data_IF_950873539831
#
_entry.id   IF_950873539831
#
_cell.length_a   1.000
_cell.length_b   1.000
_cell.length_c   1.000
_cell.angle_alpha   90.00
_cell.angle_beta   90.00
_cell.angle_gamma   90.00
#
_symmetry.space_group_name_H-M   'P 1'
#
loop_
_entity.id
_entity.type
_entity.pdbx_description
1 polymer ?
#
# COMPACT_ATOMS: atom_id res chain seq x y z
N UNK A 1 -17.02 -46.92 -12.07
CA UNK A 1 -16.29 -45.46 -12.61
C UNK A 1 -15.14 -45.07 -11.25
N UNK A 2 -15.13 -45.74 -10.37
CA UNK A 2 -13.53 -45.98 -9.47
C UNK A 2 -12.37 -46.48 -10.00
N UNK A 3 -12.41 -47.82 -10.64
CA UNK A 3 -11.17 -47.84 -11.46
C UNK A 3 -10.55 -47.59 -12.42
N UNK A 4 -11.51 -46.82 -13.07
CA UNK A 4 -10.70 -45.73 -13.99
C UNK A 4 -9.69 -44.91 -13.52
N UNK A 5 -10.14 -44.46 -12.16
CA UNK A 5 -9.77 -43.41 -11.28
C UNK A 5 -8.60 -44.03 -11.22
N UNK A 6 -8.09 -44.95 -10.43
CA UNK A 6 -7.04 -45.52 -10.05
C UNK A 6 -6.55 -46.06 -11.23
N UNK A 7 -6.47 -46.40 -12.19
CA UNK A 7 -5.57 -46.76 -13.34
C UNK A 7 -5.14 -45.55 -13.72
N UNK A 8 -5.77 -44.01 -13.60
CA UNK A 8 -5.39 -43.46 -14.47
C UNK A 8 -4.46 -42.55 -13.50
N UNK A 9 -4.36 -42.88 -11.79
CA UNK A 9 -3.33 -42.78 -11.31
C UNK A 9 -2.10 -43.08 -11.42
N UNK A 10 -2.31 -44.57 -11.26
CA UNK A 10 -0.94 -45.44 -11.37
C UNK A 10 -0.28 -44.95 -12.51
N UNK A 11 -1.32 -45.16 -13.59
CA UNK A 11 -0.74 -44.47 -15.16
C UNK A 11 0.35 -42.42 -15.01
N UNK A 12 0.02 -41.88 -14.11
CA UNK A 12 0.58 -41.03 -13.80
C UNK A 12 2.05 -41.14 -12.75
N UNK A 13 1.75 -42.00 -12.28
CA UNK A 13 2.75 -41.98 -11.18
C UNK A 13 3.76 -43.43 -11.62
N UNK A 14 3.59 -43.86 -12.93
CA UNK A 14 4.59 -44.81 -13.67
C UNK A 14 5.48 -43.92 -14.55
N UNK A 15 4.32 -42.87 -14.95
CA UNK A 15 5.35 -41.96 -16.12
C UNK A 15 6.40 -40.66 -15.10
N UNK A 16 5.90 -40.17 -13.83
CA UNK A 16 6.83 -39.57 -13.05
C UNK A 16 8.05 -40.46 -12.39
N UNK A 17 7.74 -42.15 -12.44
CA UNK A 17 8.92 -42.32 -11.66
C UNK A 17 9.61 -42.64 -13.08
N UNK A 18 9.20 -42.80 -13.94
CA UNK A 18 10.37 -42.71 -15.46
C UNK A 18 10.75 -41.64 -15.57
N UNK A 19 10.19 -40.94 -15.11
CA UNK A 19 11.07 -39.13 -15.35
C UNK A 19 12.04 -39.26 -14.00
N UNK A 20 11.94 -39.66 -13.07
CA UNK A 20 12.74 -39.62 -11.78
C UNK A 20 13.76 -40.88 -12.11
N UNK A 21 13.83 -41.81 -12.99
CA UNK A 21 14.95 -43.10 -13.39
C UNK A 21 15.60 -42.53 -14.51
N UNK A 22 15.14 -42.13 -15.33
CA UNK A 22 15.62 -40.99 -16.28
C UNK A 22 17.01 -40.05 -15.79
N UNK A 23 16.22 -39.19 -14.32
CA UNK A 23 17.32 -38.21 -14.02
C UNK A 23 18.18 -38.63 -13.20
N UNK A 24 18.08 -39.90 -12.87
CA UNK A 24 18.69 -40.71 -11.63
C UNK A 24 20.09 -41.30 -12.64
N UNK A 25 19.59 -41.83 -13.68
CA UNK A 25 20.15 -42.86 -14.69
C UNK A 25 21.54 -41.76 -15.05
N UNK A 26 21.25 -40.37 -15.49
CA UNK A 26 22.10 -38.92 -15.62
C UNK A 26 22.85 -38.51 -14.83
N UNK A 27 22.43 -38.55 -13.38
CA UNK A 27 22.84 -38.41 -12.46
C UNK A 27 24.01 -39.47 -12.35
N UNK A 28 23.89 -40.41 -12.17
CA UNK A 28 24.92 -41.70 -11.87
C UNK A 28 26.15 -41.61 -13.02
N UNK A 29 25.43 -41.25 -13.97
CA UNK A 29 27.06 -41.05 -14.94
C UNK A 29 27.95 -39.88 -15.19
N UNK A 30 27.22 -39.01 -14.37
CA UNK A 30 28.11 -37.72 -13.89
C UNK A 30 28.67 -37.62 -13.00
N UNK A 31 28.19 -38.86 -11.91
CA UNK A 31 28.91 -38.92 -10.79
C UNK A 31 30.37 -40.31 -11.35
N UNK A 32 29.94 -40.95 -12.25
CA UNK A 32 31.27 -42.04 -13.10
C UNK A 32 32.61 -40.89 -13.53
N UNK A 33 31.89 -40.28 -14.41
CA UNK A 33 32.80 -39.39 -15.12
C UNK A 33 33.42 -38.65 -14.16
N UNK A 34 33.06 -38.17 -13.40
CA UNK A 34 33.79 -37.44 -11.90
C UNK A 34 34.80 -38.10 -11.08
N UNK A 35 34.46 -39.16 -11.09
CA UNK A 35 35.32 -40.15 -10.20
C UNK A 35 36.72 -40.37 -11.89
N UNK A 36 36.24 -41.08 -12.60
CA UNK A 36 37.34 -41.18 -13.90
C UNK A 36 38.14 -39.94 -13.85
N UNK A 37 37.74 -38.76 -13.91
CA UNK A 37 38.64 -37.43 -14.07
C UNK A 37 39.40 -36.97 -12.90
N UNK A 38 38.77 -37.41 -11.66
CA UNK A 38 39.36 -37.60 -10.19
C UNK A 38 40.34 -38.17 -10.53
N UNK A 39 40.64 -39.55 -10.86
CA UNK A 39 41.72 -40.66 -10.77
C UNK A 39 42.64 -40.32 -11.66
N UNK A 40 42.77 -39.52 -13.29
CA UNK A 40 43.35 -39.34 -14.21
C UNK A 40 44.12 -38.03 -13.71
N UNK A 41 43.57 -37.01 -13.15
CA UNK A 41 44.46 -35.77 -12.63
C UNK A 41 45.47 -36.11 -11.41
N UNK A 42 44.85 -37.07 -10.68
CA UNK A 42 45.75 -37.46 -9.79
C UNK A 42 47.47 -38.30 -10.16
N UNK A 43 46.77 -38.84 -11.00
CA UNK A 43 48.55 -39.14 -12.10
C UNK A 43 49.17 -38.20 -12.97
N UNK A 44 48.52 -37.25 -13.29
CA UNK A 44 48.94 -35.98 -14.42
C UNK A 44 49.19 -35.09 -13.02
N UNK A 45 48.49 -34.87 -12.08
CA UNK A 45 48.76 -33.55 -11.24
C UNK A 45 50.10 -33.84 -10.44
N UNK A 46 50.71 -35.21 -10.80
CA UNK A 46 51.84 -35.62 -9.76
C UNK A 46 53.26 -34.62 -10.44
N UNK A 47 53.40 -35.14 -11.69
CA UNK A 47 53.78 -34.64 -12.57
C UNK A 47 54.28 -32.82 -12.91
N UNK A 48 52.99 -32.45 -12.72
CA UNK A 48 52.66 -30.80 -12.99
C UNK A 48 53.08 -29.98 -11.45
N UNK A 49 53.02 -31.18 -10.62
CA UNK A 49 52.39 -30.70 -8.98
C UNK A 49 54.47 -30.11 -8.67
N UNK A 50 55.31 -31.16 -8.99
CA UNK A 50 56.58 -31.87 -8.97
C UNK A 50 57.19 -30.26 -9.77
N UNK A 51 57.03 -30.04 -10.93
CA UNK A 51 57.54 -29.00 -11.37
C UNK A 51 57.14 -27.66 -11.16
N UNK A 52 55.81 -27.57 -10.32
CA UNK A 52 55.42 -25.73 -9.81
C UNK A 52 55.62 -25.76 -8.96
N UNK A 53 55.98 -27.24 -7.64
CA UNK A 53 57.63 -26.71 -6.49
C UNK A 53 58.34 -26.37 -6.95
N UNK A 54 58.80 -26.92 -7.81
CA UNK A 54 60.88 -26.56 -8.31
C UNK A 54 60.26 -24.90 -8.79
N UNK A 55 59.46 -24.48 -9.40
CA UNK A 55 59.43 -23.18 -10.03
C UNK A 55 58.70 -22.33 -9.03
N UNK A 56 58.29 -22.45 -7.93
CA UNK A 56 58.32 -21.31 -6.93
C UNK A 56 59.21 -21.22 -5.50
N UNK A 57 59.74 -22.83 -5.50
CA UNK A 57 61.15 -22.44 -4.80
C UNK A 57 62.17 -22.06 -5.38
N UNK A 58 62.35 -22.09 -6.63
CA UNK A 58 63.11 -21.04 -7.59
C UNK A 58 62.73 -19.62 -7.56
N UNK A 59 61.40 -19.13 -7.10
CA UNK A 59 60.94 -17.82 -6.93
C UNK A 59 61.08 -17.06 -5.81
N UNK A 60 61.49 -18.08 -4.65
CA UNK A 60 61.95 -17.34 -3.20
C UNK A 60 60.39 -17.36 -2.53
N UNK A 61 59.72 -18.25 -3.01
CA UNK A 61 58.60 -18.51 -1.89
C UNK A 61 58.59 -19.31 -0.77
N UNK A 62 58.86 -19.20 0.41
CA UNK A 62 58.56 -20.61 1.46
C UNK A 62 57.39 -21.01 1.19
N UNK A 63 56.63 -21.97 0.00
CA UNK A 63 55.40 -23.02 0.67
C UNK A 63 55.59 -24.15 0.89
N UNK A 64 55.08 -24.35 1.56
CA UNK A 64 55.24 -26.18 2.50
C UNK A 64 54.63 -26.93 1.07
N UNK A 65 55.54 -27.71 0.20
CA UNK A 65 54.76 -28.39 -0.77
C UNK A 65 53.49 -29.23 -0.09
N UNK A 66 53.77 -29.89 0.73
CA UNK A 66 52.62 -30.91 1.37
C UNK A 66 51.23 -29.59 1.99
N UNK A 67 51.24 -28.76 1.86
CA UNK A 67 50.29 -27.81 1.95
C UNK A 67 49.52 -27.37 0.55
N UNK A 68 50.68 -27.21 -0.30
CA UNK A 68 50.08 -27.06 -2.12
C UNK A 68 49.70 -28.24 -2.68
N UNK A 69 50.27 -29.37 -2.16
CA UNK A 69 49.42 -30.40 -2.44
C UNK A 69 47.87 -31.05 -2.02
N UNK A 70 47.62 -30.47 -0.48
CA UNK A 70 46.52 -30.43 -0.18
C UNK A 70 45.82 -29.68 -0.25
N UNK A 71 45.79 -28.43 -1.01
CA UNK A 71 45.36 -27.11 -1.39
C UNK A 71 44.97 -27.78 -2.87
N UNK A 72 45.31 -28.26 -3.38
CA UNK A 72 45.04 -29.34 -5.03
C UNK A 72 44.38 -30.19 -4.89
N UNK A 73 44.51 -30.83 -3.96
CA UNK A 73 43.64 -32.17 -3.67
C UNK A 73 42.41 -32.01 -3.10
N UNK A 74 42.14 -30.75 -2.17
CA UNK A 74 41.16 -29.74 -1.83
C UNK A 74 40.42 -29.19 -3.03
N UNK A 75 40.77 -28.60 -4.22
CA UNK A 75 40.29 -28.33 -5.28
C UNK A 75 39.54 -28.90 -5.88
N UNK A 76 40.49 -30.12 -6.37
CA UNK A 76 39.81 -31.27 -7.31
C UNK A 76 38.77 -31.94 -7.14
N UNK A 77 38.78 -32.08 -5.30
CA UNK A 77 37.71 -32.47 -4.61
C UNK A 77 36.59 -32.15 -5.03
N UNK A 78 36.81 -30.73 -4.45
CA UNK A 78 35.53 -29.31 -4.44
C UNK A 78 35.37 -28.85 -6.03
N UNK A 79 35.69 -29.55 -6.95
CA UNK A 79 35.32 -29.17 -8.17
C UNK A 79 33.76 -29.27 -8.80
N UNK A 80 33.01 -30.26 -8.15
CA UNK A 80 31.63 -29.98 -8.32
C UNK A 80 30.88 -28.74 -7.33
N UNK A 81 31.11 -28.32 -6.48
CA UNK A 81 31.04 -27.15 -5.50
C UNK A 81 31.13 -26.35 -6.22
N UNK A 82 33.13 -26.32 -6.58
CA UNK A 82 32.85 -24.42 -7.72
C UNK A 82 32.26 -24.24 -8.41
N UNK A 83 31.61 -25.73 -9.37
CA UNK A 83 30.88 -25.59 -10.43
C UNK A 83 29.66 -24.83 -10.00
N UNK A 84 28.90 -25.36 -9.00
CA UNK A 84 27.93 -25.16 -8.49
C UNK A 84 27.67 -23.56 -8.50
N UNK A 85 29.06 -23.83 -7.35
CA UNK A 85 28.83 -21.49 -7.20
C UNK A 85 28.79 -21.08 -8.70
N UNK A 86 29.67 -21.59 -9.68
CA UNK A 86 30.17 -20.30 -10.82
C UNK A 86 28.83 -20.93 -11.66
N UNK A 87 27.65 -21.95 -11.82
CA UNK A 87 26.44 -21.91 -12.01
C UNK A 87 25.38 -20.93 -11.27
N UNK A 88 25.55 -20.90 -10.41
CA UNK A 88 24.71 -19.54 -9.03
C UNK A 88 25.38 -18.41 -9.88
N UNK A 89 26.79 -17.85 -9.78
CA UNK A 89 26.76 -16.59 -10.24
C UNK A 89 26.15 -16.79 -12.19
N UNK A 90 26.49 -17.44 -12.94
CA UNK A 90 25.70 -17.18 -13.83
C UNK A 90 24.36 -17.21 -13.96
N UNK A 91 23.72 -17.86 -12.73
CA UNK A 91 22.06 -17.74 -12.40
C UNK A 91 21.92 -16.00 -11.89
N UNK A 92 22.64 -15.44 -10.86
CA UNK A 92 22.55 -14.37 -10.53
C UNK A 92 22.53 -13.19 -11.27
N UNK A 93 24.02 -12.99 -12.71
CA UNK A 93 24.54 -12.46 -13.27
C UNK A 93 23.17 -12.46 -14.57
N UNK A 94 22.48 -13.55 -14.58
CA UNK A 94 21.77 -13.52 -15.66
C UNK A 94 20.23 -12.70 -15.12
N UNK A 95 19.88 -13.25 -13.52
CA UNK A 95 18.79 -12.36 -13.45
C UNK A 95 19.28 -10.63 -12.90
N UNK A 96 20.32 -10.29 -12.62
CA UNK A 96 20.89 -8.61 -13.14
C UNK A 96 20.54 -8.29 -14.32
N UNK A 97 21.33 -8.64 -15.09
CA UNK A 97 21.33 -8.71 -16.90
C UNK A 97 19.08 -8.22 -17.03
N UNK A 98 18.63 -9.29 -16.53
CA UNK A 98 16.70 -9.43 -16.63
C UNK A 98 16.23 -8.54 -16.22
N UNK A 99 16.86 -8.07 -14.76
CA UNK A 99 16.06 -7.45 -13.79
C UNK A 99 16.38 -5.74 -14.10
N UNK A 100 17.67 -5.56 -13.99
CA UNK A 100 18.06 -3.99 -14.31
C UNK A 100 17.22 -3.52 -15.37
N UNK A 101 16.89 -3.60 -16.81
CA UNK A 101 15.95 -3.19 -17.58
C UNK A 101 14.71 -2.87 -17.25
N UNK A 102 14.28 -3.53 -16.39
CA UNK A 102 12.57 -3.37 -15.72
C UNK A 102 12.77 -2.68 -14.27
N UNK A 103 13.87 -2.70 -13.67
CA UNK A 103 14.01 -1.44 -12.30
C UNK A 103 13.86 -0.36 -12.78
N UNK A 104 15.01 -0.41 -14.22
CA UNK A 104 15.29 1.17 -14.80
C UNK A 104 13.57 1.71 -15.28
N UNK A 105 12.85 1.01 -15.93
CA UNK A 105 11.41 1.35 -16.46
C UNK A 105 10.14 1.72 -15.29
N UNK A 106 10.28 0.53 -14.21
CA UNK A 106 9.36 1.16 -12.97
C UNK A 106 9.75 2.15 -12.12
N UNK A 107 11.21 2.06 -12.15
CA UNK A 107 11.37 3.22 -11.50
C UNK A 107 11.28 5.15 -12.47
N UNK A 108 11.50 4.71 -13.59
CA UNK A 108 11.13 6.12 -14.60
C UNK A 108 9.72 6.15 -14.30
N UNK A 109 8.84 5.38 -14.51
CA UNK A 109 7.78 5.31 -14.22
C UNK A 109 6.99 5.57 -12.73
N UNK A 110 7.57 5.12 -11.78
CA UNK A 110 7.17 5.70 -10.38
C UNK A 110 7.51 7.30 -10.06
N UNK A 111 8.92 7.31 -11.11
CA UNK A 111 9.39 8.85 -10.78
C UNK A 111 8.18 10.22 -11.76
N UNK A 112 7.86 9.68 -12.89
CA UNK A 112 6.70 10.58 -13.68
C UNK A 112 5.65 9.94 -12.74
N UNK A 113 4.73 8.76 -12.18
CA UNK A 113 3.95 8.98 -11.39
C UNK A 113 3.99 9.94 -10.49
N UNK A 114 4.31 9.77 -9.66
CA UNK A 114 5.02 10.74 -8.48
C UNK A 114 5.11 12.34 -8.90
N UNK A 115 6.27 12.63 -9.82
CA UNK A 115 5.62 13.91 -10.25
C UNK A 115 4.86 14.32 -10.76
N UNK A 116 3.94 13.65 -11.54
CA UNK A 116 2.23 13.75 -11.90
C UNK A 116 1.40 13.88 -10.62
N UNK A 117 1.78 13.13 -9.29
CA UNK A 117 0.93 12.91 -8.10
C UNK A 117 1.19 14.70 -7.33
N UNK A 118 2.11 15.37 -7.31
CA UNK A 118 3.19 16.71 -7.32
C UNK A 118 2.29 17.36 -8.01
N UNK A 119 2.47 17.37 -9.31
CA UNK A 119 2.12 18.13 -9.97
C UNK A 119 0.46 18.31 -9.84
N UNK A 120 -0.24 17.57 -9.85
CA UNK A 120 -1.48 17.78 -9.47
C UNK A 120 -2.17 17.91 -7.62
N UNK A 121 -1.07 17.97 -6.88
CA UNK A 121 -1.73 18.80 -5.43
C UNK A 121 -1.72 17.81 -4.50
N UNK A 122 -1.45 16.04 -5.13
CA UNK A 122 -2.39 14.87 -4.64
C UNK A 122 -1.37 15.19 -2.89
N UNK A 123 -0.05 15.74 -3.34
CA UNK A 123 0.74 15.58 -1.73
C UNK A 123 0.82 16.72 -1.26
N UNK A 124 0.34 17.63 -1.81
CA UNK A 124 -0.09 18.81 -1.16
C UNK A 124 -1.43 18.76 -0.22
N UNK A 125 -2.21 18.40 -0.49
CA UNK A 125 -3.86 17.84 -0.65
C UNK A 125 -3.65 17.09 0.97
N UNK A 126 -2.77 15.45 0.81
CA UNK A 126 -2.47 14.64 1.68
C UNK A 126 -1.59 15.71 2.86
N UNK A 127 -0.60 16.62 2.36
CA UNK A 127 -0.06 16.97 3.45
C UNK A 127 -0.83 18.05 4.44
N UNK A 128 -1.98 18.56 3.84
CA UNK A 128 -3.36 19.16 4.40
C UNK A 128 -3.53 18.36 5.28
N UNK A 129 -4.67 17.31 4.79
CA UNK A 129 -5.32 16.77 5.41
C UNK A 129 -4.43 15.49 7.14
N UNK A 130 -3.15 15.95 6.90
CA UNK A 130 -2.58 15.63 8.18
C UNK A 130 -2.13 16.64 9.03
N UNK A 131 -2.33 17.92 8.40
CA UNK A 131 -2.44 19.04 9.55
C UNK A 131 -3.75 19.36 10.07
N UNK A 132 -5.10 18.86 9.18
CA UNK A 132 -6.21 18.47 9.71
C UNK A 132 -6.46 17.96 10.90
N UNK A 133 -5.75 16.57 10.64
CA UNK A 133 -5.85 15.35 11.61
C UNK A 133 -5.22 15.95 12.91
N UNK A 134 -4.24 16.89 12.69
CA UNK A 134 -3.12 17.21 13.99
C UNK A 134 -3.88 17.79 14.45
N UNK A 135 -4.61 19.47 14.11
CA UNK A 135 -5.26 20.48 14.66
C UNK A 135 -6.40 19.44 15.19
N UNK A 136 -7.20 18.37 14.63
CA UNK A 136 -8.32 18.18 15.66
C UNK A 136 -7.35 16.96 16.49
N UNK A 137 -6.30 16.33 16.31
CA UNK A 137 -5.71 15.38 17.53
C UNK A 137 -5.63 16.54 19.01
N UNK A 138 -5.19 17.56 18.73
CA UNK A 138 -4.64 18.77 19.93
C UNK A 138 -5.72 19.23 20.04
N UNK A 139 -7.09 19.34 19.65
CA UNK A 139 -8.53 19.63 20.35
C UNK A 139 -9.72 18.84 20.75
N UNK A 140 -9.58 17.61 19.95
CA UNK A 140 -10.82 16.37 20.27
C UNK A 140 -9.84 15.46 20.64
N UNK A 141 -10.69 14.77 21.64
CA UNK A 141 -10.06 13.19 22.25
C UNK A 141 -10.58 12.08 20.87
N UNK A 142 -9.33 11.06 20.63
CA UNK A 142 -10.03 10.50 19.69
C UNK A 142 -11.12 9.84 19.64
N UNK A 143 -12.16 9.77 20.75
CA UNK A 143 -13.53 9.46 20.61
C UNK A 143 -14.15 10.43 20.01
N UNK A 144 -13.78 11.65 20.46
CA UNK A 144 -14.36 12.62 19.21
C UNK A 144 -14.66 12.73 17.57
N UNK A 145 -13.36 12.08 17.44
CA UNK A 145 -13.06 11.99 16.49
C UNK A 145 -13.48 11.13 15.28
N UNK A 146 -13.98 10.06 16.17
CA UNK A 146 -14.67 8.69 15.53
C UNK A 146 -16.52 9.36 15.64
N UNK A 147 -16.71 9.92 16.53
CA UNK A 147 -18.04 10.42 16.35
C UNK A 147 -18.05 11.42 15.04
N UNK A 148 -17.28 12.18 14.73
CA UNK A 148 -16.99 13.34 13.71
C UNK A 148 -17.22 12.24 12.64
N UNK A 149 -15.97 10.75 12.75
CA UNK A 149 -16.08 10.55 11.19
C UNK A 149 -17.26 9.75 11.08
N UNK A 150 -18.10 9.00 12.02
CA UNK A 150 -19.25 8.27 12.37
C UNK A 150 -20.75 9.56 11.27
N UNK A 151 -20.48 11.02 11.71
CA UNK A 151 -20.99 11.68 11.35
C UNK A 151 -20.88 12.82 10.48
N UNK A 152 -19.90 12.65 9.67
CA UNK A 152 -19.13 13.63 8.57
C UNK A 152 -20.31 13.79 7.67
N UNK A 153 -20.82 12.67 7.30
CA UNK A 153 -21.98 12.53 5.76
C UNK A 153 -23.10 13.52 6.54
N UNK A 154 -23.43 13.16 7.81
CA UNK A 154 -24.93 14.02 8.06
C UNK A 154 -24.09 15.41 8.26
N UNK A 155 -23.22 16.09 8.75
CA UNK A 155 -22.99 17.47 8.76
C UNK A 155 -22.64 17.99 7.56
N UNK A 156 -22.03 17.31 6.58
CA UNK A 156 -21.42 17.84 5.15
C UNK A 156 -22.98 18.07 4.27
N UNK A 157 -23.86 16.58 4.68
CA UNK A 157 -25.73 17.20 4.46
C UNK A 157 -26.03 18.56 5.06
N UNK A 158 -26.08 18.59 6.32
CA UNK A 158 -26.43 19.73 6.67
C UNK A 158 -26.18 20.67 6.46
N UNK A 159 -24.63 21.14 6.06
CA UNK A 159 -24.09 22.02 5.79
C UNK A 159 -24.67 22.98 4.28
N UNK A 160 -24.23 21.59 3.30
CA UNK A 160 -24.99 21.54 2.07
C UNK A 160 -26.57 21.80 2.38
N UNK A 161 -27.60 21.84 3.18
CA UNK A 161 -29.08 21.89 2.98
C UNK A 161 -28.64 23.47 3.11
N UNK A 162 -28.17 24.34 4.33
CA UNK A 162 -28.03 25.30 4.79
C UNK A 162 -27.32 26.58 3.69
N UNK A 163 -26.15 25.81 2.77
CA UNK A 163 -26.00 26.66 1.88
C UNK A 163 -26.69 26.87 0.95
N UNK A 164 -27.78 26.03 0.88
CA UNK A 164 -29.13 26.22 -0.36
C UNK A 164 -29.05 27.87 -0.53
N UNK A 165 -29.45 28.32 -1.57
CA UNK A 165 -29.71 29.54 -2.08
C UNK A 165 -30.77 30.29 -0.98
N UNK A 166 -31.94 29.63 -0.69
CA UNK A 166 -33.09 29.88 -0.14
C UNK A 166 -32.31 30.39 1.23
N UNK A 167 -31.84 29.83 1.94
CA UNK A 167 -31.79 29.48 2.99
C UNK A 167 -30.73 30.17 3.43
N UNK A 168 -29.71 30.60 2.57
CA UNK A 168 -28.29 31.47 2.72
C UNK A 168 -28.96 33.17 2.86
N UNK A 169 -29.84 33.24 1.43
CA UNK A 169 -31.03 34.40 1.91
C UNK A 169 -31.67 34.62 3.11
N UNK A 170 -32.37 33.80 3.67
CA UNK A 170 -32.98 33.93 5.10
C UNK A 170 -31.69 34.29 6.28
N UNK A 171 -30.34 33.38 5.98
CA UNK A 171 -29.79 33.74 7.29
C UNK A 171 -28.97 34.93 7.13
N UNK A 172 -28.58 35.52 6.02
CA UNK A 172 -28.37 36.87 5.77
C UNK A 172 -29.39 38.00 5.59
N UNK A 173 -30.64 37.82 5.65
CA UNK A 173 -31.79 38.88 6.34
C UNK A 173 -31.53 38.60 7.92
N UNK A 174 -31.27 37.63 8.19
CA UNK A 174 -31.72 37.38 9.70
C UNK A 174 -30.62 38.16 10.73
N UNK A 175 -29.06 37.95 9.65
CA UNK A 175 -27.75 38.81 10.54
C UNK A 175 -27.66 40.13 9.92
N UNK A 176 -28.68 40.99 9.20
CA UNK A 176 -28.99 42.25 8.84
C UNK A 176 -29.94 42.53 9.61
N UNK A 177 -30.86 42.27 10.06
CA UNK A 177 -32.18 42.41 10.97
C UNK A 177 -31.49 42.24 12.04
N UNK A 178 -30.56 40.93 13.14
CA UNK A 178 -30.09 41.40 14.37
C UNK A 178 -28.92 42.82 14.24
N UNK A 179 -28.18 43.13 13.32
CA UNK A 179 -27.17 44.23 13.50
C UNK A 179 -27.83 45.46 12.90
N UNK A 180 -29.41 45.38 12.42
CA UNK A 180 -30.32 46.81 12.91
C UNK A 180 -30.61 47.14 14.17
N UNK A 181 -30.87 45.94 14.49
CA UNK A 181 -31.94 46.31 16.49
C UNK A 181 -30.49 46.65 17.18
N UNK A 182 -31.13 47.80 18.01
CA UNK A 182 -30.16 49.07 18.85
C UNK A 182 -30.88 47.79 19.91
N UNK A 183 -29.58 46.89 20.79
CA UNK A 183 -29.81 46.01 21.77
C UNK A 183 -29.60 46.85 22.52
N UNK A 184 -29.37 48.20 23.22
CA UNK A 184 -28.89 48.74 24.33
C UNK A 184 -30.02 49.33 24.34
N UNK A 185 -31.24 50.10 23.59
CA UNK A 185 -32.31 50.82 23.67
C UNK A 185 -32.95 50.70 23.14
N UNK A 186 -33.91 49.24 24.08
CA UNK A 186 -34.98 48.90 23.45
C UNK A 186 -36.69 49.63 24.46
N UNK A 187 -37.51 50.20 22.94
CA UNK A 187 -38.13 51.20 23.48
C UNK A 187 -39.48 50.20 24.41
N UNK A 188 -39.78 50.84 25.71
CA UNK A 188 -40.79 50.24 26.46
C UNK A 188 -42.41 50.22 25.54
N UNK A 189 -42.99 49.57 25.73
CA UNK A 189 -44.42 49.17 25.13
C UNK A 189 -45.11 49.38 26.04
N UNK A 190 -46.38 50.23 26.39
CA UNK A 190 -47.06 50.66 26.99
C UNK A 190 -48.30 49.20 26.77
N UNK A 191 -49.49 48.68 27.36
CA UNK A 191 -50.13 47.80 26.81
C UNK A 191 -51.49 48.42 26.20
N UNK A 192 -51.43 49.67 26.03
CA UNK A 192 -52.42 50.08 24.86
C UNK A 192 -51.77 49.96 23.03
N UNK A 193 -50.71 50.55 23.61
CA UNK A 193 -49.44 50.70 22.50
C UNK A 193 -49.28 49.39 21.85
N UNK A 194 -49.30 47.89 22.41
CA UNK A 194 -48.59 46.88 22.52
C UNK A 194 -50.01 46.09 21.75
N UNK A 195 -51.22 46.81 22.19
CA UNK A 195 -52.08 46.57 21.56
C UNK A 195 -52.72 47.26 20.32
N UNK A 196 -52.38 48.47 20.11
CA UNK A 196 -52.33 48.91 18.75
C UNK A 196 -51.60 48.45 17.75
N UNK A 197 -50.20 48.13 18.16
CA UNK A 197 -49.14 47.50 17.63
C UNK A 197 -49.20 46.01 16.57
N UNK A 198 -50.28 44.95 17.87
CA UNK A 198 -50.57 43.99 17.29
C UNK A 198 -51.76 44.00 15.96
N UNK A 199 -52.27 45.11 15.28
CA UNK A 199 -53.22 45.58 14.90
C UNK A 199 -52.22 46.41 13.45
N UNK A 200 -50.90 46.22 13.57
CA UNK A 200 -50.17 46.95 12.51
C UNK A 200 -49.85 45.86 11.55
N UNK A 201 -50.11 46.22 10.14
CA UNK A 201 -49.78 45.08 8.67
C UNK A 201 -48.88 44.29 8.79
N UNK A 202 -47.41 44.65 9.54
CA UNK A 202 -46.53 44.18 9.89
C UNK A 202 -46.30 42.86 10.81
N UNK A 203 -46.87 43.26 12.02
CA UNK A 203 -47.41 42.36 13.30
C UNK A 203 -48.11 41.08 12.83
N UNK A 204 -49.50 41.93 12.04
CA UNK A 204 -50.79 40.89 10.89
C UNK A 204 -49.78 39.44 10.45
N UNK A 205 -48.87 39.87 9.71
CA UNK A 205 -47.76 39.05 8.75
C UNK A 205 -47.14 38.43 9.31
N UNK A 206 -46.59 38.94 10.66
CA UNK A 206 -45.71 37.93 11.25
C UNK A 206 -46.33 37.14 12.10
N UNK A 207 -47.78 37.34 12.64
CA UNK A 207 -48.74 36.63 13.45
C UNK A 207 -48.93 35.27 12.24
N UNK A 208 -49.20 35.68 11.12
CA UNK A 208 -49.98 34.57 10.23
C UNK A 208 -48.65 34.06 9.26
N UNK A 209 -47.36 34.25 9.21
CA UNK A 209 -46.18 33.51 9.15
C UNK A 209 -45.82 32.19 10.29
N UNK A 210 -45.84 32.87 11.53
CA UNK A 210 -45.97 32.08 12.70
C UNK A 210 -47.01 30.83 12.63
N UNK A 211 -48.29 31.10 12.53
CA UNK A 211 -49.16 30.27 12.19
C UNK A 211 -49.26 29.18 11.34
N UNK A 212 -48.71 29.79 10.06
CA UNK A 212 -47.92 28.89 8.96
C UNK A 212 -47.06 27.89 8.59
N UNK A 213 -46.13 28.71 9.88
CA UNK A 213 -44.76 27.80 10.23
C UNK A 213 -45.28 26.67 11.14
N UNK A 214 -46.23 27.26 12.38
CA UNK A 214 -46.14 25.80 13.10
C UNK A 214 -47.37 24.82 12.37
N UNK A 215 -47.67 25.17 11.71
CA UNK A 215 -48.65 24.44 10.91
C UNK A 215 -48.34 23.36 10.16
N UNK A 216 -47.10 24.09 9.39
CA UNK A 216 -45.84 23.31 8.65
C UNK A 216 -44.96 22.30 9.39
N UNK A 217 -44.49 23.05 10.49
CA UNK A 217 -43.85 21.98 11.43
C UNK A 217 -44.49 20.88 12.07
N UNK A 218 -45.74 20.87 12.33
CA UNK A 218 -46.20 19.72 12.88
C UNK A 218 -46.70 18.21 11.66
N UNK A 219 -47.10 18.71 10.55
CA UNK A 219 -47.73 18.04 9.17
C UNK A 219 -46.05 17.46 8.87
N UNK A 220 -45.01 18.28 9.05
CA UNK A 220 -43.96 17.21 8.42
C UNK A 220 -43.67 16.13 9.75
N UNK A 221 -43.83 16.62 10.51
CA UNK A 221 -43.63 15.53 12.23
C UNK A 221 -45.01 14.49 11.83
N UNK A 222 -45.55 14.14 11.61
CA UNK A 222 -47.12 13.59 11.33
C UNK A 222 -46.68 12.98 9.87
N UNK A 223 -45.99 13.37 9.06
CA UNK A 223 -45.47 12.80 7.93
C UNK A 223 -44.38 11.76 8.00
N UNK A 224 -43.59 12.18 8.67
CA UNK A 224 -42.02 11.45 9.53
C UNK A 224 -42.67 10.18 10.48
N UNK A 225 -43.93 10.49 11.27
CA UNK A 225 -44.04 9.06 11.97
C UNK A 225 -44.74 8.19 11.23
N UNK A 226 -45.38 8.73 10.20
CA UNK A 226 -45.99 7.70 9.30
C UNK A 226 -45.50 6.86 7.99
N UNK A 227 -44.26 7.16 7.76
CA UNK A 227 -43.18 6.80 7.39
C UNK A 227 -41.84 5.65 7.74
N UNK A 228 -42.50 5.59 9.10
CA UNK A 228 -41.71 4.91 10.02
C UNK A 228 -42.78 3.44 10.32
#
# INVERSE_FOLDING_TARGET
MEDISIQSQIDAINRKLDFILEEIMAQKQSRESREDLISDLSVIGKDAFSHTVSQLDKAGVEFDGEVLAGLLVKLIRNLGNINELMDTFESVHDLIKNVTPIAHQVGLDAINKMAEFERKGYLDFIRELGRVGENITTHFSPADARDLADNIVNILETVKRVTKPDMLVAVNNAIAVYGSLDMQNIEEFSLWKAFREMRSPEMRKGMGFMVNFLKNLVKQQELRQKRQ
#
